data_IF_549811361434
#
_entry.id   IF_549811361434
#
_cell.length_a   1.000
_cell.length_b   1.000
_cell.length_c   1.000
_cell.angle_alpha   90.00
_cell.angle_beta   90.00
_cell.angle_gamma   90.00
#
_symmetry.space_group_name_H-M   'P 1'
#
loop_
_entity.id
_entity.type
_entity.pdbx_description
1 polymer ?
#
# COMPACT_ATOMS: atom_id res chain seq x y z
N UNK A 1 -29.23 21.44 3.78
CA UNK A 1 -28.63 20.83 2.87
C UNK A 1 -27.00 20.17 3.91
N UNK A 2 -27.39 19.15 4.60
CA UNK A 2 -26.41 18.78 5.70
C UNK A 2 -25.07 18.09 4.80
N UNK A 3 -23.77 18.00 5.41
CA UNK A 3 -22.73 17.89 5.03
C UNK A 3 -22.56 16.24 5.73
N UNK A 4 -22.15 15.76 4.80
CA UNK A 4 -23.00 13.91 5.50
C UNK A 4 -21.33 13.78 5.87
N UNK A 5 -21.36 14.09 7.02
CA UNK A 5 -20.25 13.73 8.27
C UNK A 5 -19.48 12.67 8.02
N UNK A 6 -18.34 11.83 7.26
CA UNK A 6 -18.18 10.76 7.11
C UNK A 6 -17.52 10.39 8.66
N UNK A 7 -18.74 9.93 9.39
CA UNK A 7 -18.31 9.45 10.87
C UNK A 7 -17.26 8.07 10.94
N UNK A 8 -15.77 8.02 10.97
CA UNK A 8 -15.11 7.80 11.23
C UNK A 8 -15.20 5.99 12.08
N UNK A 9 -14.68 5.45 11.73
CA UNK A 9 -15.15 4.03 12.35
C UNK A 9 -13.95 4.25 13.82
N UNK A 10 -15.24 3.32 14.53
CA UNK A 10 -14.00 3.63 16.11
C UNK A 10 -14.10 2.22 16.98
N UNK A 11 -12.91 1.78 16.05
CA UNK A 11 -12.32 0.78 17.52
C UNK A 11 -10.75 0.91 16.72
N UNK A 12 -9.94 1.30 17.61
CA UNK A 12 -8.43 1.27 17.10
C UNK A 12 -8.01 -0.63 17.30
N UNK A 13 -7.52 -1.20 15.74
CA UNK A 13 -7.07 -2.26 16.12
C UNK A 13 -5.67 -2.13 16.72
N UNK A 14 -5.31 -2.96 16.93
CA UNK A 14 -3.88 -3.48 17.37
C UNK A 14 -3.13 -2.68 16.03
N UNK A 15 -2.22 -1.51 16.80
CA UNK A 15 -1.50 -0.91 15.60
C UNK A 15 -0.67 -1.71 14.85
N UNK A 16 -0.52 -1.93 13.33
CA UNK A 16 0.24 -2.55 12.57
C UNK A 16 1.78 -1.63 12.26
N UNK A 17 2.74 -2.19 12.02
CA UNK A 17 3.72 -2.07 11.73
C UNK A 17 3.61 -1.63 9.83
N UNK A 18 3.54 -0.75 9.27
CA UNK A 18 3.34 0.07 7.49
C UNK A 18 4.48 0.22 7.49
N UNK A 19 4.87 -0.46 6.22
CA UNK A 19 5.92 0.65 5.59
C UNK A 19 5.69 0.72 3.91
N UNK A 20 5.44 2.69 3.92
CA UNK A 20 4.99 3.15 3.19
C UNK A 20 5.67 3.73 2.39
N UNK A 21 5.67 3.74 0.92
CA UNK A 21 6.18 4.13 0.08
C UNK A 21 6.06 4.67 -1.60
N UNK A 22 6.28 5.00 -2.70
CA UNK A 22 6.11 4.60 -3.73
C UNK A 22 6.83 3.95 -4.83
N UNK A 23 6.37 3.64 -5.79
CA UNK A 23 7.51 2.69 -6.66
C UNK A 23 9.17 3.44 -7.38
N UNK A 24 10.38 2.80 -7.83
CA UNK A 24 11.42 3.72 -7.64
C UNK A 24 11.38 4.78 -8.95
N UNK A 25 10.45 4.81 -9.41
CA UNK A 25 10.83 5.36 -10.07
C UNK A 25 9.48 7.21 -10.40
N UNK A 26 9.18 7.23 -9.08
CA UNK A 26 8.00 7.89 -8.91
C UNK A 26 8.57 8.60 -7.81
N UNK A 27 8.62 10.08 -8.04
CA UNK A 27 8.87 11.35 -7.02
C UNK A 27 7.88 12.07 -6.37
N UNK A 28 6.62 11.76 -6.58
CA UNK A 28 5.46 12.36 -5.74
C UNK A 28 5.37 11.83 -4.23
N UNK A 29 5.35 12.74 -3.75
CA UNK A 29 5.95 13.22 -2.06
C UNK A 29 4.08 13.46 -1.30
N UNK A 30 3.48 14.19 -1.54
CA UNK A 30 2.29 14.35 -0.91
C UNK A 30 1.53 13.69 -0.38
N UNK A 31 1.19 12.53 -1.15
CA UNK A 31 0.33 11.29 -1.02
C UNK A 31 0.31 10.14 -0.19
N UNK A 32 2.26 10.15 -0.07
CA UNK A 32 2.69 10.09 1.30
C UNK A 32 2.97 10.45 2.66
N UNK A 33 2.90 11.53 2.42
CA UNK A 33 2.47 12.35 3.83
C UNK A 33 1.45 12.62 4.29
N UNK A 34 0.32 12.44 3.26
CA UNK A 34 -1.59 12.77 3.64
C UNK A 34 -1.89 10.66 4.15
N UNK A 35 -1.15 9.76 3.67
CA UNK A 35 -1.23 8.28 4.17
C UNK A 35 -0.95 7.74 5.38
N UNK A 36 0.50 9.02 5.43
CA UNK A 36 1.72 8.63 6.85
C UNK A 36 0.30 9.11 7.86
N UNK A 37 0.06 10.43 7.70
CA UNK A 37 -1.10 11.28 8.63
C UNK A 37 -2.08 10.31 8.76
N UNK A 38 -2.44 9.91 7.81
CA UNK A 38 -3.85 8.63 7.95
C UNK A 38 -3.64 7.80 8.82
N UNK A 39 -3.03 6.99 8.21
CA UNK A 39 -2.45 5.26 8.72
C UNK A 39 -2.59 5.96 10.39
N UNK A 40 -1.45 6.71 10.69
CA UNK A 40 -0.93 7.05 12.14
C UNK A 40 -2.21 7.34 13.02
N UNK A 41 -3.40 8.30 12.27
CA UNK A 41 -4.60 8.53 12.83
C UNK A 41 -5.22 7.20 13.27
N UNK A 42 -5.59 6.05 12.81
CA UNK A 42 -5.49 5.02 12.93
C UNK A 42 -5.24 4.00 13.59
N UNK A 43 -3.85 4.99 14.40
CA UNK A 43 -3.46 3.66 15.07
C UNK A 43 -2.02 3.22 14.88
N UNK A 44 -1.66 3.04 13.25
CA UNK A 44 -0.83 2.19 13.14
C UNK A 44 0.82 2.90 13.41
N UNK A 45 1.43 2.00 13.08
CA UNK A 45 2.90 2.06 12.88
C UNK A 45 4.07 2.93 11.96
N UNK A 46 3.99 3.43 11.35
CA UNK A 46 4.20 4.01 9.78
C UNK A 46 5.67 4.09 9.53
N UNK A 47 6.75 3.41 8.85
CA UNK A 47 8.09 3.46 8.12
C UNK A 47 7.70 4.02 6.82
N UNK A 48 7.35 4.98 6.94
CA UNK A 48 7.62 6.09 5.44
C UNK A 48 9.03 6.01 5.09
N UNK A 49 9.16 5.35 3.48
CA UNK A 49 10.66 5.34 3.18
C UNK A 49 10.76 6.76 2.02
N UNK A 50 9.54 7.30 2.02
CA UNK A 50 9.79 8.04 0.60
C UNK A 50 9.79 7.65 -0.65
N UNK A 51 9.97 9.07 -1.74
CA UNK A 51 9.53 8.63 -3.25
C UNK A 51 10.60 8.27 -3.44
N UNK A 52 10.98 7.25 -4.87
CA UNK A 52 11.93 7.05 -5.48
C UNK A 52 12.66 6.23 -4.90
N UNK A 53 11.84 5.25 -3.83
CA UNK A 53 13.21 4.10 -2.72
C UNK A 53 13.59 2.85 -4.25
N UNK A 54 14.71 2.45 -3.82
CA UNK A 54 15.11 1.27 -4.09
C UNK A 54 14.49 -0.01 -4.00
N UNK A 55 14.22 -0.74 -4.31
CA UNK A 55 13.40 -2.26 -4.33
C UNK A 55 13.79 -2.96 -2.85
N UNK A 56 15.54 -3.05 -3.47
CA UNK A 56 16.46 -3.45 -1.99
C UNK A 56 16.41 -2.61 -0.54
N UNK A 57 16.17 -1.76 -0.75
CA UNK A 57 15.76 -0.47 0.41
C UNK A 57 14.12 -0.95 1.16
N UNK A 58 13.26 -1.12 0.35
CA UNK A 58 12.00 -1.72 0.80
C UNK A 58 11.92 -3.04 1.04
N UNK A 59 12.73 -4.04 0.42
CA UNK A 59 12.86 -5.03 0.63
C UNK A 59 13.17 -5.18 2.46
N UNK A 60 14.55 -4.55 2.75
CA UNK A 60 15.13 -4.33 3.88
C UNK A 60 14.44 -3.72 4.87
N UNK A 61 13.39 -2.91 4.90
CA UNK A 61 12.58 -2.16 5.75
C UNK A 61 11.78 -2.83 6.00
N UNK A 62 10.96 -3.80 5.36
CA UNK A 62 10.00 -4.72 5.93
C UNK A 62 10.74 -5.75 6.65
N UNK A 63 11.92 -6.56 6.55
CA UNK A 63 12.23 -7.36 7.02
C UNK A 63 12.81 -6.81 8.30
N UNK A 64 13.84 -5.41 8.39
CA UNK A 64 14.20 -5.28 9.52
C UNK A 64 12.84 -4.20 10.67
N UNK A 65 11.95 -4.04 9.92
CA UNK A 65 10.97 -3.22 11.20
C UNK A 65 9.81 -4.56 11.22
N UNK A 66 10.21 -5.75 10.99
CA UNK A 66 9.18 -6.39 10.53
C UNK A 66 7.71 -6.54 10.22
N UNK A 67 7.60 -5.43 9.19
CA UNK A 67 5.86 -4.92 8.77
C UNK A 67 5.42 -6.03 8.44
N UNK A 68 3.91 -5.73 8.76
CA UNK A 68 2.37 -6.18 9.10
C UNK A 68 1.81 -6.01 7.78
N UNK A 69 2.52 -4.54 7.26
CA UNK A 69 1.99 -4.66 5.82
C UNK A 69 3.18 -3.27 4.97
N UNK A 70 2.60 -3.75 3.69
CA UNK A 70 3.38 -2.77 2.51
C UNK A 70 2.59 -2.33 1.67
N UNK A 71 2.82 -0.93 2.00
CA UNK A 71 1.55 0.53 1.38
C UNK A 71 2.44 0.77 0.09
N UNK A 72 2.20 0.89 -0.94
CA UNK A 72 2.78 1.78 -2.17
C UNK A 72 1.76 2.41 -2.53
N UNK A 73 2.35 3.58 -3.10
CA UNK A 73 1.43 4.86 -3.28
C UNK A 73 2.15 5.54 -4.73
N UNK A 74 1.51 5.76 -5.67
CA UNK A 74 2.14 6.42 -7.09
C UNK A 74 1.10 6.33 -7.88
N UNK A 75 1.13 7.79 -8.43
CA UNK A 75 0.56 8.74 -9.41
C UNK A 75 1.79 8.95 -10.76
N UNK A 76 2.48 8.17 -10.93
CA UNK A 76 3.66 8.63 -12.14
C UNK A 76 3.30 8.03 -13.47
N UNK A 77 2.26 6.75 -13.24
CA UNK A 77 1.82 6.42 -14.03
C UNK A 77 2.65 4.68 -14.37
N UNK A 78 3.69 4.20 -14.23
CA UNK A 78 4.43 3.77 -13.78
C UNK A 78 4.11 2.30 -12.89
N UNK A 79 3.43 2.34 -12.24
CA UNK A 79 2.91 1.65 -11.10
C UNK A 79 2.82 0.14 -11.44
N UNK A 80 2.09 -0.22 -12.87
CA UNK A 80 2.03 -1.58 -13.24
C UNK A 80 3.26 -2.10 -13.58
N UNK A 81 4.41 -1.59 -14.43
CA UNK A 81 5.57 -1.65 -14.63
C UNK A 81 6.33 -2.18 -13.55
N UNK A 82 6.95 -0.83 -12.44
CA UNK A 82 7.25 -0.66 -11.51
C UNK A 82 6.84 -1.61 -10.18
N UNK A 83 5.64 -1.38 -10.08
CA UNK A 83 4.79 -2.45 -8.64
C UNK A 83 4.57 -3.79 -9.15
N UNK A 84 4.47 -4.74 -10.34
CA UNK A 84 5.26 -5.52 -10.58
C UNK A 84 6.00 -6.23 -10.21
N UNK A 85 7.11 -5.31 -10.28
CA UNK A 85 9.00 -5.69 -10.10
C UNK A 85 8.90 -6.02 -8.78
N UNK A 86 8.25 -4.96 -7.91
CA UNK A 86 8.89 -4.66 -6.42
C UNK A 86 7.92 -6.06 -5.98
N UNK A 87 6.74 -6.34 -5.81
CA UNK A 87 5.63 -7.10 -5.40
C UNK A 87 6.34 -8.49 -5.80
N UNK A 88 6.81 -8.93 -6.61
CA UNK A 88 7.44 -10.28 -6.94
C UNK A 88 8.70 -10.63 -6.21
N UNK A 89 9.61 -9.26 -6.12
CA UNK A 89 11.12 -9.28 -5.26
C UNK A 89 10.61 -9.23 -3.39
N UNK A 90 9.39 -8.84 -3.09
CA UNK A 90 8.66 -8.60 -1.61
C UNK A 90 8.31 -10.32 -1.38
N UNK A 91 7.73 -10.66 -2.49
CA UNK A 91 6.78 -12.39 -2.06
C UNK A 91 8.34 -13.45 -1.93
N UNK A 92 9.13 -12.75 -2.90
CA UNK A 92 10.25 -14.35 -2.58
C UNK A 92 11.07 -13.90 -1.05
N UNK A 93 11.53 -12.28 -1.02
CA UNK A 93 12.02 -12.38 -0.37
C UNK A 93 11.63 -11.95 0.86
N UNK A 94 10.48 -11.43 1.35
CA UNK A 94 9.98 -11.09 2.78
C UNK A 94 8.51 -11.63 3.08
N UNK A 95 8.13 -12.72 2.26
CA UNK A 95 7.11 -13.28 2.03
C UNK A 95 5.80 -12.83 1.77
N UNK A 96 4.68 -13.28 2.72
CA UNK A 96 3.22 -13.10 2.17
C UNK A 96 2.49 -12.08 3.14
N UNK A 97 3.25 -10.70 3.80
CA UNK A 97 2.69 -9.79 4.05
C UNK A 97 1.81 -9.36 3.30
N UNK A 98 0.59 -8.89 3.74
CA UNK A 98 -0.39 -7.59 3.40
C UNK A 98 0.32 -6.77 2.32
N UNK A 99 -0.31 -6.69 1.32
CA UNK A 99 0.88 -5.53 0.53
C UNK A 99 -0.37 -4.97 -0.34
N UNK A 100 0.06 -3.85 -0.94
CA UNK A 100 -1.32 -2.74 -1.49
C UNK A 100 -0.79 -2.12 -2.16
N UNK A 101 -1.15 -1.78 -3.65
CA UNK A 101 -0.84 -0.77 -4.42
C UNK A 101 -1.96 0.07 -5.03
N UNK A 102 -1.76 1.60 -4.46
CA UNK A 102 -2.62 2.48 -5.28
C UNK A 102 -2.45 4.28 -5.82
N UNK A 103 -3.50 4.58 -6.68
CA UNK A 103 -3.46 5.75 -6.97
C UNK A 103 -3.43 5.99 -8.32
N UNK A 104 -2.92 6.97 -9.22
CA UNK A 104 -2.31 6.58 -10.69
C UNK A 104 -1.49 5.92 -11.24
N UNK A 105 -2.04 4.16 -11.61
CA UNK A 105 -0.97 3.17 -11.90
C UNK A 105 -0.46 3.15 -13.19
N UNK A 106 -1.50 3.96 -13.92
CA UNK A 106 -0.99 4.15 -15.79
C UNK A 106 -1.32 5.12 -15.94
N UNK A 107 -0.46 5.47 -17.45
CA UNK A 107 -0.79 7.09 -17.97
C UNK A 107 -1.62 6.77 -19.62
N UNK A 108 -2.04 5.55 -19.85
CA UNK A 108 -2.59 4.92 -21.08
C UNK A 108 -3.84 5.05 -20.72
N UNK A 109 -4.76 5.56 -21.69
CA UNK A 109 -6.27 4.93 -21.44
C UNK A 109 -6.44 3.53 -21.11
N UNK A 110 -5.45 2.86 -20.73
CA UNK A 110 -6.24 0.95 -20.69
C UNK A 110 -7.48 0.96 -19.54
N UNK A 111 -8.26 0.10 -19.88
CA UNK A 111 -9.39 -0.52 -19.16
C UNK A 111 -8.60 -0.46 -17.49
N UNK A 112 -8.51 0.02 -16.54
CA UNK A 112 -8.21 0.06 -15.56
C UNK A 112 -8.47 -1.03 -14.37
N UNK A 113 -9.41 -2.17 -14.77
CA UNK A 113 -10.11 -3.43 -14.48
C UNK A 113 -8.61 -4.73 -15.16
N UNK A 114 -7.71 -4.37 -16.34
CA UNK A 114 -7.11 -5.46 -16.70
C UNK A 114 -5.63 -5.04 -16.27
N UNK A 115 -5.57 -3.69 -15.77
CA UNK A 115 -3.97 -3.64 -14.70
C UNK A 115 -4.29 -3.90 -13.30
N UNK A 116 -5.66 -3.97 -12.57
CA UNK A 116 -5.56 -4.09 -11.70
C UNK A 116 -5.46 -5.53 -11.81
N UNK A 117 -6.42 -6.57 -12.25
CA UNK A 117 -5.98 -8.06 -12.55
C UNK A 117 -4.47 -8.30 -12.85
N UNK A 118 -3.93 -7.71 -13.29
CA UNK A 118 -2.09 -7.52 -13.51
C UNK A 118 -1.52 -7.49 -12.19
N UNK A 119 -1.67 -7.09 -11.46
CA UNK A 119 -0.97 -6.57 -10.17
C UNK A 119 -1.61 -7.41 -9.11
N UNK A 120 -2.66 -7.87 -9.06
CA UNK A 120 -3.21 -8.93 -8.22
C UNK A 120 -2.64 -10.11 -8.18
N UNK A 121 -2.42 -10.34 -9.97
CA UNK A 121 -1.91 -11.90 -10.27
C UNK A 121 -0.45 -11.80 -10.13
N UNK A 122 0.20 -10.63 -10.26
CA UNK A 122 1.69 -10.62 -9.99
C UNK A 122 2.10 -11.05 -8.70
N UNK A 123 0.79 -10.33 -7.03
CA UNK A 123 1.13 -10.97 -5.70
C UNK A 123 0.57 -9.58 -5.12
N UNK A 124 -0.35 -8.81 -5.40
CA UNK A 124 -0.78 -7.36 -4.68
C UNK A 124 -2.18 -8.07 -4.10
N UNK A 125 -2.11 -7.89 -2.75
CA UNK A 125 -3.73 -8.54 -2.25
C UNK A 125 -4.62 -7.80 -2.40
N UNK A 126 -4.38 -6.14 -2.88
CA UNK A 126 -5.13 -4.82 -3.26
C UNK A 126 -4.46 -4.24 -4.06
N UNK A 127 -5.62 -3.57 -5.01
CA UNK A 127 -5.38 -2.49 -6.28
C UNK A 127 -6.42 -1.20 -6.15
N UNK A 128 -5.94 -0.27 -5.77
CA UNK A 128 -6.76 1.08 -5.38
C UNK A 128 -6.38 1.90 -6.27
N UNK A 129 -7.53 1.78 -7.48
CA UNK A 129 -7.64 2.58 -8.74
C UNK A 129 -8.44 4.15 -8.62
N UNK A 130 -7.67 5.41 -8.59
CA UNK A 130 -8.30 6.46 -8.61
C UNK A 130 -8.50 6.99 -7.53
N UNK A 131 -8.18 8.30 -7.06
CA UNK A 131 -7.83 8.77 -5.75
C UNK A 131 -9.60 8.66 -4.81
N UNK A 132 -8.91 8.10 -3.78
CA UNK A 132 -10.17 8.59 -2.39
C UNK A 132 -10.72 7.37 -1.80
N UNK A 133 -10.23 6.12 -2.22
CA UNK A 133 -10.83 4.44 -1.79
C UNK A 133 -9.98 4.46 -0.31
N UNK A 134 -9.69 5.61 0.92
CA UNK A 134 -9.30 5.53 1.95
C UNK A 134 -10.30 4.08 3.05
N UNK A 135 -11.61 4.22 2.54
CA UNK A 135 -12.08 3.27 3.63
C UNK A 135 -11.91 1.90 3.26
N UNK A 136 -11.73 1.79 1.73
CA UNK A 136 -11.40 0.10 1.15
C UNK A 136 -9.84 -0.18 2.07
N UNK A 137 -8.84 0.94 1.82
CA UNK A 137 -7.51 0.93 2.30
C UNK A 137 -7.17 0.42 4.24
N UNK A 138 -8.55 1.36 4.72
CA UNK A 138 -8.59 0.93 5.78
C UNK A 138 -9.41 -0.23 6.77
N UNK A 139 -10.43 -1.16 6.13
CA UNK A 139 -10.88 -2.34 5.61
C UNK A 139 -9.87 -3.37 5.48
N UNK A 140 -9.25 -3.19 4.39
CA UNK A 140 -8.37 -4.00 3.67
C UNK A 140 -7.14 -4.49 5.24
N UNK A 141 -6.69 -3.13 5.69
CA UNK A 141 -5.49 -2.95 6.70
C UNK A 141 -6.22 -4.07 7.69
N UNK A 142 -7.41 -3.71 8.72
CA UNK A 142 -7.96 -4.39 9.70
C UNK A 142 -7.93 -5.84 9.25
N UNK A 143 -8.82 -6.26 8.03
CA UNK A 143 -9.04 -7.38 7.81
C UNK A 143 -7.62 -8.08 7.62
N UNK A 144 -6.63 -7.53 7.55
CA UNK A 144 -5.38 -8.29 7.26
C UNK A 144 -4.49 -9.10 8.62
N UNK A 145 -5.35 -10.34 8.91
CA UNK A 145 -5.20 -10.66 10.36
C UNK A 145 -3.86 -11.94 9.83
N UNK A 146 -2.47 -11.83 10.37
CA UNK A 146 -1.82 -12.59 10.09
C UNK A 146 -2.16 -14.20 10.51
N UNK A 147 -2.18 -15.07 9.71
CA UNK A 147 -2.29 -16.06 9.95
C UNK A 147 -1.11 -17.04 11.27
N UNK A 148 -1.14 -16.79 12.00
CA UNK A 148 -0.26 -17.31 13.58
C UNK A 148 -0.18 -19.04 13.58
N UNK A 149 0.25 -19.31 12.39
CA UNK A 149 0.75 -20.60 12.38
C UNK A 149 1.85 -20.46 12.27
N UNK A 150 2.81 -20.66 13.91
CA UNK A 150 4.25 -20.65 14.32
C UNK A 150 3.82 -22.00 14.10
N UNK A 151 4.79 -23.04 13.67
CA UNK A 151 5.04 -24.44 13.89
C UNK A 151 6.84 -23.98 14.57
#
# INVERSE_FOLDING_TARGET
>A
MAADNAVLPSTPGTGRRIVLTTVSSDAHTWNLVFLALLLEEYGHTVTNLGPCVPDDVVIEACLRTEADALVVSTVNGHGVIDGARLIERVRREVGSIPAVIGGKLTTVGESGHELSARLLDTGFDTVFLGGSDLDGLTRFLDSATRSLVRA
#
